data_IF_823935306100
#
_entry.id   IF_823935306100
#
_cell.length_a   1.000
_cell.length_b   1.000
_cell.length_c   1.000
_cell.angle_alpha   90.00
_cell.angle_beta   90.00
_cell.angle_gamma   90.00
#
_symmetry.space_group_name_H-M   'P 1'
#
loop_
_entity.id
_entity.type
_entity.pdbx_description
1 polymer ?
#
# COMPACT_ATOMS: atom_id res chain seq x y z
N UNK A 1 -1.01 -16.57 -16.76
CA UNK A 1 -1.73 -17.26 -15.94
C UNK A 1 -1.04 -16.55 -14.41
N UNK A 2 0.10 -16.75 -14.22
CA UNK A 2 0.98 -16.91 -13.05
C UNK A 2 1.42 -15.07 -12.52
N UNK A 3 1.36 -14.32 -13.44
CA UNK A 3 1.11 -12.62 -13.18
C UNK A 3 -0.08 -12.45 -12.63
N UNK A 4 -1.36 -12.76 -13.26
CA UNK A 4 -2.40 -12.40 -13.16
C UNK A 4 -2.94 -12.45 -11.26
N UNK A 5 -2.53 -14.12 -11.12
CA UNK A 5 -3.14 -14.57 -9.44
C UNK A 5 -2.25 -13.70 -8.74
N UNK A 6 -0.76 -13.14 -8.95
CA UNK A 6 -0.16 -12.56 -8.45
C UNK A 6 -0.77 -10.91 -8.12
N UNK A 7 -1.11 -10.50 -9.32
CA UNK A 7 -1.69 -9.20 -9.29
C UNK A 7 -2.69 -9.05 -8.62
N UNK A 8 -4.15 -9.97 -8.07
CA UNK A 8 -5.48 -10.53 -7.75
C UNK A 8 -4.90 -10.59 -5.60
N UNK A 9 -3.91 -11.23 -5.78
CA UNK A 9 -3.57 -11.64 -4.52
C UNK A 9 -2.73 -10.06 -4.06
N UNK A 10 -1.93 -9.08 -4.15
CA UNK A 10 -1.65 -7.81 -4.06
C UNK A 10 -2.82 -6.60 -3.49
N UNK A 11 -4.13 -7.02 -4.92
CA UNK A 11 -5.01 -6.46 -4.50
C UNK A 11 -5.70 -6.80 -3.27
N UNK A 12 -5.84 -7.85 -3.29
CA UNK A 12 -6.98 -8.63 -1.76
C UNK A 12 -6.09 -8.15 -0.55
N UNK A 13 -4.79 -8.06 -0.63
CA UNK A 13 -3.78 -7.96 0.97
C UNK A 13 -4.15 -6.48 0.97
N UNK A 14 -4.25 -5.74 0.05
CA UNK A 14 -3.79 -4.49 0.15
C UNK A 14 -5.79 -4.16 0.47
N UNK A 15 -6.58 -4.59 0.56
CA UNK A 15 -8.09 -4.22 0.99
C UNK A 15 -8.15 -5.23 2.09
N UNK A 16 -7.55 -5.92 2.28
CA UNK A 16 -7.21 -6.62 4.19
C UNK A 16 -6.84 -6.20 4.95
N UNK A 17 -5.48 -5.33 4.52
CA UNK A 17 -4.62 -4.45 5.49
C UNK A 17 -5.22 -2.73 5.60
N UNK A 18 -5.61 -2.40 4.58
CA UNK A 18 -6.57 -0.84 4.86
C UNK A 18 -7.75 -1.43 5.69
N UNK A 19 -9.09 -2.01 5.16
CA UNK A 19 -9.75 -2.83 5.96
C UNK A 19 -10.26 -3.42 7.34
N UNK A 20 -8.97 -4.47 7.64
CA UNK A 20 -8.50 -5.41 8.77
C UNK A 20 -8.40 -3.95 9.83
N UNK A 21 -8.49 -5.05 11.52
CA UNK A 21 -8.16 -4.87 12.68
C UNK A 21 -6.69 -4.47 13.12
N UNK A 22 -5.86 -5.15 12.59
CA UNK A 22 -4.65 -5.29 12.02
C UNK A 22 -3.74 -4.35 11.05
N UNK A 23 -4.48 -2.97 11.59
CA UNK A 23 -3.80 -1.61 10.98
C UNK A 23 -2.47 -1.16 10.70
N UNK A 24 -1.12 -1.89 10.37
CA UNK A 24 -0.13 -1.98 10.43
C UNK A 24 0.49 -0.45 9.18
N UNK A 25 1.19 0.28 9.40
CA UNK A 25 1.35 1.36 8.83
C UNK A 25 2.35 0.82 7.59
N UNK A 26 3.14 -0.18 8.17
CA UNK A 26 4.53 -0.89 7.62
C UNK A 26 3.87 -1.83 6.46
N UNK A 27 2.64 -2.39 6.49
CA UNK A 27 1.52 -3.17 5.68
C UNK A 27 1.38 -2.30 4.67
N UNK A 28 0.26 -1.24 5.11
CA UNK A 28 -0.02 -0.36 4.14
C UNK A 28 1.27 0.25 3.26
N UNK A 29 2.38 0.54 3.66
CA UNK A 29 3.04 0.97 2.90
C UNK A 29 3.66 0.19 1.82
N UNK A 30 3.82 -0.91 2.29
CA UNK A 30 4.52 -2.44 1.13
C UNK A 30 3.42 -2.10 0.37
N UNK A 31 2.07 -2.34 0.46
CA UNK A 31 1.16 -2.29 -0.49
C UNK A 31 0.59 -1.18 -1.57
N UNK A 32 0.98 -0.06 -0.63
CA UNK A 32 1.21 1.05 -1.35
C UNK A 32 2.08 0.84 -2.94
N UNK A 33 3.60 0.47 -2.45
CA UNK A 33 4.52 0.33 -3.32
C UNK A 33 4.23 -0.73 -4.30
N UNK A 34 3.61 -1.96 -4.28
CA UNK A 34 3.02 -2.77 -4.80
C UNK A 34 2.14 -2.71 -6.04
N UNK A 35 0.87 -1.35 -5.74
CA UNK A 35 0.23 -1.77 -6.19
C UNK A 35 0.69 -0.17 -7.04
N UNK A 36 1.22 0.80 -7.04
CA UNK A 36 1.52 1.47 -7.74
C UNK A 36 3.20 0.84 -8.93
N UNK A 37 3.82 -0.01 -8.30
CA UNK A 37 4.76 -0.65 -9.31
C UNK A 37 3.80 -1.83 -10.17
N UNK A 38 2.69 -2.25 -10.01
CA UNK A 38 1.63 -2.74 -10.93
C UNK A 38 1.41 -2.17 -11.65
N UNK A 39 0.54 -0.94 -11.33
CA UNK A 39 0.65 0.43 -12.32
C UNK A 39 1.22 0.89 -13.62
N UNK A 40 2.56 0.54 -12.52
CA UNK A 40 3.70 1.49 -13.80
C UNK A 40 3.19 2.71 -13.63
N UNK A 41 2.95 3.29 -12.06
CA UNK A 41 2.79 4.51 -12.01
C UNK A 41 4.21 5.60 -11.95
N UNK A 42 4.26 6.73 -12.50
CA UNK A 42 5.66 7.60 -12.47
C UNK A 42 5.89 7.62 -11.15
N UNK A 43 7.85 7.51 -10.81
CA UNK A 43 8.31 7.67 -9.80
C UNK A 43 8.01 8.70 -8.69
N UNK A 44 7.39 10.10 -9.44
CA UNK A 44 7.10 11.19 -8.14
C UNK A 44 5.60 10.87 -8.00
N UNK A 45 4.93 9.97 -8.64
CA UNK A 45 4.03 9.27 -7.90
C UNK A 45 4.03 8.90 -6.56
N UNK A 46 4.94 7.58 -7.16
CA UNK A 46 5.25 6.89 -6.17
C UNK A 46 5.84 7.61 -4.59
N UNK A 47 6.58 8.57 -5.14
CA UNK A 47 7.31 9.16 -3.96
C UNK A 47 6.57 10.06 -3.07
N UNK A 48 5.28 10.68 -4.22
CA UNK A 48 3.98 11.53 -3.24
C UNK A 48 3.26 10.35 -2.26
N UNK A 49 3.32 9.43 -2.86
CA UNK A 49 2.40 8.32 -1.93
C UNK A 49 3.03 7.84 -0.79
N UNK A 50 4.39 7.90 -0.90
CA UNK A 50 5.43 7.54 0.30
C UNK A 50 5.18 8.62 1.13
N UNK A 51 5.52 9.66 0.92
CA UNK A 51 5.56 11.04 1.43
C UNK A 51 4.18 10.92 2.44
N UNK A 52 2.74 10.59 1.96
CA UNK A 52 0.95 10.65 2.46
C UNK A 52 1.23 9.73 3.30
N UNK A 53 1.97 8.26 3.26
CA UNK A 53 2.12 7.32 4.26
C UNK A 53 3.07 7.91 5.31
N UNK A 54 4.20 8.35 4.98
CA UNK A 54 4.96 8.74 6.17
C UNK A 54 4.45 10.05 7.42
N UNK A 55 3.53 10.73 6.94
CA UNK A 55 3.05 12.17 7.45
C UNK A 55 1.71 10.86 8.10
N UNK A 56 0.73 10.84 7.38
CA UNK A 56 0.24 9.05 8.66
C UNK A 56 0.70 8.79 9.84
N UNK A 57 1.97 8.29 10.08
CA UNK A 57 2.92 7.45 10.38
C UNK A 57 3.06 8.63 11.76
N UNK A 58 3.43 9.63 11.46
CA UNK A 58 3.68 10.56 12.35
C UNK A 58 2.86 11.47 13.34
N UNK A 59 1.55 11.42 12.70
CA UNK A 59 -0.24 11.45 12.97
C UNK A 59 -0.49 10.41 13.77
N UNK A 60 -0.01 9.43 13.57
CA UNK A 60 -0.33 7.96 14.30
C UNK A 60 -1.94 7.78 13.60
N UNK A 61 -2.12 8.24 12.61
CA UNK A 61 -3.81 8.17 11.91
C UNK A 61 -4.38 6.55 11.44
N UNK A 62 -3.51 6.22 11.54
CA UNK A 62 -3.52 4.37 10.74
C UNK A 62 -2.96 3.72 11.44
N UNK A 63 -2.02 3.91 13.02
CA UNK A 63 -1.97 2.64 14.01
C UNK A 63 -2.94 2.47 15.34
N UNK A 64 -3.64 1.68 15.04
CA UNK A 64 -4.25 1.19 16.36
C UNK A 64 -3.97 -0.08 17.36
#
# INVERSE_FOLDING_TARGET
>A
MGGEIYQAQIVRNFFEIITGTDRNITRISMCVIAVAKLRNEAPERLTSLLDQVRKSRQNRELSI
#
